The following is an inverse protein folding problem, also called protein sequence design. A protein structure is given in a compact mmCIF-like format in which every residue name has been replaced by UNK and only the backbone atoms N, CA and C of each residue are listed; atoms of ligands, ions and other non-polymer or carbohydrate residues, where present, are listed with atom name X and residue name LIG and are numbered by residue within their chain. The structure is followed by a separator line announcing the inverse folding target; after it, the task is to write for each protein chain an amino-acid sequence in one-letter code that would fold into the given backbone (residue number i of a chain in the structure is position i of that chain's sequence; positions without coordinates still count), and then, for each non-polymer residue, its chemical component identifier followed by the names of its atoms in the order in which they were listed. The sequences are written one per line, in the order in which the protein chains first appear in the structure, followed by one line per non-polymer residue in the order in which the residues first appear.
data_IF_420192452942
#
_entry.id   IF_420192452942
#
_cell.length_a   1.000
_cell.length_b   1.000
_cell.length_c   1.000
_cell.angle_alpha   90.00
_cell.angle_beta   90.00
_cell.angle_gamma   90.00
#
_symmetry.space_group_name_H-M   'P 1'
#
loop_
_entity.id
_entity.type
_entity.pdbx_description
1 polymer ?
#
# COMPACT_ATOMS: atom_id res chain seq x y z
N UNK A 1 -1.61 10.37 -0.93
CA UNK A 1 -1.70 10.00 -0.39
C UNK A 1 -2.36 10.69 0.91
N UNK A 2 -2.89 11.26 0.84
CA UNK A 2 -3.82 11.79 2.20
C UNK A 2 -5.51 12.16 2.26
N UNK A 3 -5.93 11.05 1.21
CA UNK A 3 -6.93 11.36 1.36
C UNK A 3 -7.77 10.95 2.25
N UNK A 4 -9.07 11.76 1.71
CA UNK A 4 -10.16 10.40 3.41
C UNK A 4 -10.85 9.56 2.85
N UNK A 5 -11.02 9.15 3.58
CA UNK A 5 -12.17 7.41 3.35
C UNK A 5 -13.07 7.53 2.53
N UNK A 6 -13.26 7.13 1.54
CA UNK A 6 -14.43 6.80 0.32
C UNK A 6 -15.43 6.29 0.91
N UNK A 7 -15.55 4.71 1.40
CA UNK A 7 -15.76 3.62 1.70
C UNK A 7 -16.40 3.90 3.41
N UNK A 8 -17.43 3.97 3.48
CA UNK A 8 -17.92 4.36 4.51
C UNK A 8 -17.98 3.24 5.87
N UNK A 9 -17.51 3.01 6.99
CA UNK A 9 -17.35 1.61 7.75
C UNK A 9 -18.64 0.38 8.07
N UNK A 10 -19.86 1.42 7.67
CA UNK A 10 -20.96 1.09 7.48
C UNK A 10 -21.58 -0.09 6.32
N UNK A 11 -20.73 0.38 5.38
CA UNK A 11 -20.79 -0.58 4.10
C UNK A 11 -20.35 -2.46 4.18
N UNK A 12 -21.28 -2.90 3.83
CA UNK A 12 -20.67 -4.00 3.50
C UNK A 12 -19.92 -4.32 2.56
N UNK A 13 -18.84 -5.15 2.58
CA UNK A 13 -17.30 -5.07 1.54
C UNK A 13 -17.27 -6.39 1.22
N UNK A 14 -16.88 -7.01 0.40
CA UNK A 14 -16.62 -8.57 0.31
C UNK A 14 -15.93 -8.96 0.97
N UNK A 15 -14.70 -8.31 1.60
CA UNK A 15 -13.98 -9.18 3.14
C UNK A 15 -14.82 -8.74 4.44
N UNK A 16 -15.51 -7.97 4.58
CA UNK A 16 -16.25 -8.10 5.85
C UNK A 16 -17.73 -9.08 5.44
N UNK A 17 -18.05 -9.65 4.54
CA UNK A 17 -18.96 -10.55 4.11
C UNK A 17 -18.33 -11.83 3.73
N UNK A 18 -16.96 -11.65 3.64
CA UNK A 18 -16.04 -13.31 3.68
C UNK A 18 -15.82 -13.51 4.85
N UNK A 19 -15.31 -12.82 5.60
CA UNK A 19 -15.32 -12.96 6.71
C UNK A 19 -16.43 -13.20 8.00
N UNK A 20 -17.44 -13.17 7.62
CA UNK A 20 -18.86 -13.11 8.29
C UNK A 20 -18.90 -14.87 7.77
N UNK A 21 -18.74 -14.99 6.93
CA UNK A 21 -18.39 -16.71 6.33
C UNK A 21 -17.50 -17.56 6.59
N UNK A 22 -16.91 -17.53 7.29
CA UNK A 22 -15.43 -18.06 8.06
C UNK A 22 -14.18 -17.78 7.22
N UNK A 23 -14.26 -17.20 6.28
CA UNK A 23 -12.85 -16.70 5.97
C UNK A 23 -11.78 -16.21 6.69
N UNK A 24 -10.75 -16.72 6.76
CA UNK A 24 -9.33 -15.47 6.90
C UNK A 24 -9.38 -14.53 5.59
N UNK A 25 -9.28 -12.89 5.95
CA UNK A 25 -9.22 -12.24 4.93
C UNK A 25 -8.26 -11.27 5.13
N UNK A 26 -7.23 -10.77 4.12
CA UNK A 26 -5.83 -10.01 4.45
C UNK A 26 -6.12 -9.07 2.61
N UNK A 27 -5.52 -7.88 2.88
CA UNK A 27 -5.45 -6.75 1.49
C UNK A 27 -3.71 -6.37 1.75
N UNK A 28 -3.30 -6.98 1.00
CA UNK A 28 -1.62 -7.15 0.93
C UNK A 28 -1.44 -5.93 -0.38
N UNK A 29 -0.91 -4.32 -0.58
CA UNK A 29 -0.83 -3.97 -1.26
C UNK A 29 -1.38 -2.37 -1.14
N UNK A 30 -1.19 -1.73 -2.52
CA UNK A 30 -1.86 -0.28 -2.89
C UNK A 30 -3.04 -0.17 -2.22
N UNK A 31 -3.32 0.57 -1.27
CA UNK A 31 -5.29 1.00 -0.89
C UNK A 31 -5.69 1.63 -1.86
N UNK A 32 -5.30 3.13 -2.23
CA UNK A 32 -5.95 3.99 -3.11
C UNK A 32 -7.30 4.48 -2.29
N UNK A 33 -8.13 3.92 -1.23
CA UNK A 33 -9.30 3.84 -1.21
C UNK A 33 -9.57 5.06 0.22
N UNK A 34 -8.64 5.98 0.43
CA UNK A 34 -8.56 6.82 1.31
C UNK A 34 -8.65 5.92 3.28
N UNK A 35 -7.61 6.52 3.69
CA UNK A 35 -8.39 6.59 5.42
C UNK A 35 -7.84 7.79 6.02
N UNK A 36 -8.07 7.70 7.26
CA UNK A 36 -7.57 8.85 8.56
C UNK A 36 -6.52 8.62 8.80
N UNK A 37 -5.91 9.47 8.80
CA UNK A 37 -4.63 9.68 9.62
C UNK A 37 -4.36 10.23 11.05
N UNK A 38 -3.56 9.23 11.73
CA UNK A 38 -3.07 10.27 12.56
C UNK A 38 -3.08 11.42 12.54
N UNK A 39 -3.07 12.71 13.35
CA UNK A 39 -2.52 13.91 13.20
C UNK A 39 -1.90 14.57 14.43
N UNK A 40 -0.91 15.70 14.24
CA UNK A 40 -0.08 15.90 15.21
C UNK A 40 -0.62 16.78 16.46
N UNK A 41 -0.95 17.61 17.40
CA UNK A 41 -1.79 18.22 18.19
C UNK A 41 -1.76 19.55 17.33
N UNK A 42 -2.91 20.05 17.37
CA UNK A 42 -3.00 21.10 16.62
C UNK A 42 -3.14 21.21 14.97
N UNK A 43 -2.53 19.99 14.40
CA UNK A 43 -3.02 20.16 13.26
C UNK A 43 -4.17 19.33 12.72
N UNK A 44 -4.92 19.01 13.46
CA UNK A 44 -6.31 18.54 12.97
C UNK A 44 -6.85 19.47 11.76
N UNK A 45 -7.51 19.06 10.72
CA UNK A 45 -7.86 19.66 9.31
C UNK A 45 -9.54 19.30 9.41
N UNK A 46 -10.30 20.43 9.28
CA UNK A 46 -11.64 19.92 8.60
C UNK A 46 -11.81 18.92 7.48
N UNK A 47 -11.14 19.54 6.93
CA UNK A 47 -11.42 18.54 5.21
C UNK A 47 -10.15 17.71 5.43
N UNK A 48 -9.75 16.22 5.55
CA UNK A 48 -8.90 15.22 5.48
C UNK A 48 -7.86 15.35 4.65
N UNK A 49 -8.46 15.83 3.31
CA UNK A 49 -8.05 16.31 1.87
C UNK A 49 -7.15 17.22 1.84
N UNK A 50 -7.20 18.49 3.29
CA UNK A 50 -6.18 19.12 3.47
C UNK A 50 -4.78 19.24 3.53
N UNK A 51 -4.66 17.88 4.63
CA UNK A 51 -4.01 17.14 5.21
C UNK A 51 -2.56 17.35 4.18
N UNK A 52 -1.19 17.52 4.73
CA UNK A 52 0.20 17.06 4.25
C UNK A 52 1.13 16.74 4.49
N UNK A 53 2.69 15.96 5.04
CA UNK A 53 3.56 15.83 5.33
C UNK A 53 3.79 16.13 7.03
N UNK A 54 3.51 17.93 6.99
CA UNK A 54 3.49 18.16 8.67
C UNK A 54 2.85 17.60 9.17
N UNK A 55 1.48 17.58 8.97
CA UNK A 55 0.04 17.40 9.69
C UNK A 55 0.67 16.02 10.71
N UNK A 56 0.53 15.13 9.73
CA UNK A 56 0.35 13.72 10.06
C UNK A 56 1.61 13.35 11.28
N UNK A 57 1.30 12.16 12.71
CA UNK A 57 2.05 11.65 13.14
C UNK A 57 1.55 10.57 12.82
N UNK A 58 3.21 10.03 12.85
CA UNK A 58 3.20 8.45 11.93
C UNK A 58 3.58 7.72 13.19
N UNK A 59 3.61 8.07 14.44
CA UNK A 59 3.28 7.38 15.60
C UNK A 59 1.99 6.55 15.82
N UNK A 60 1.17 7.06 15.68
CA UNK A 60 -0.39 7.10 15.60
C UNK A 60 -0.72 6.31 14.56
N UNK A 61 -1.81 5.30 14.95
CA UNK A 61 -2.54 4.68 14.12
C UNK A 61 -3.44 5.54 13.15
N UNK A 62 -3.62 4.91 12.02
CA UNK A 62 -4.51 5.23 10.90
C UNK A 62 -5.97 4.51 11.31
N UNK A 63 -7.11 5.17 10.70
CA UNK A 63 -8.77 4.50 11.23
C UNK A 63 -9.45 4.90 10.13
N UNK A 64 -10.47 4.07 9.67
CA UNK A 64 -11.10 3.90 8.63
C UNK A 64 -10.43 3.09 7.47
N UNK A 65 -9.70 2.45 7.68
CA UNK A 65 -8.49 1.54 6.73
C UNK A 65 -9.56 0.32 6.44
N UNK A 66 -8.27 -0.31 5.97
CA UNK A 66 -8.98 -1.94 5.04
C UNK A 66 -8.98 -2.97 6.56
N UNK A 67 -8.13 -2.57 7.66
CA UNK A 67 -8.63 -3.54 8.87
C UNK A 67 -10.26 -3.39 9.45
N UNK A 68 -10.59 -1.66 9.15
CA UNK A 68 -12.14 -1.39 9.12
C UNK A 68 -13.52 -1.58 8.36
N UNK A 69 -12.44 -1.90 7.15
CA UNK A 69 -13.62 -2.59 6.26
C UNK A 69 -13.68 -3.90 6.01
N UNK A 70 -13.49 -4.87 7.01
CA UNK A 70 -13.13 -6.02 7.13
C UNK A 70 -12.24 -7.19 6.65
N UNK A 71 -10.95 -6.44 6.58
CA UNK A 71 -10.26 -7.21 6.39
C UNK A 71 -9.24 -7.74 7.44
N UNK A 72 -8.95 -9.26 8.41
CA UNK A 72 -8.02 -9.35 8.98
C UNK A 72 -6.77 -8.93 9.59
N UNK A 73 -6.35 -8.70 8.43
CA UNK A 73 -4.81 -8.28 7.86
C UNK A 73 -4.40 -7.49 6.98
N UNK A 74 -3.94 -6.72 7.12
CA UNK A 74 -3.53 -5.65 6.25
C UNK A 74 -2.18 -5.09 6.32
N UNK A 75 -1.35 -5.46 5.14
CA UNK A 75 0.21 -4.50 4.61
C UNK A 75 0.15 -4.17 3.50
N UNK A 76 0.46 -2.75 2.93
CA UNK A 76 0.50 -1.77 2.38
C UNK A 76 0.60 0.13 2.69
N UNK A 77 0.46 -0.03 1.28
CA UNK A 77 0.24 2.04 2.00
C UNK A 77 -1.02 2.88 0.61
N UNK A 78 -0.68 3.64 0.98
CA UNK A 78 -2.22 4.58 1.07
C UNK A 78 -2.63 5.30 -0.89
N UNK A 79 -1.83 5.24 -1.48
CA UNK A 79 -1.89 6.10 -2.33
C UNK A 79 -1.25 5.29 -3.33
N UNK A 80 -0.70 5.74 -4.50
CA UNK A 80 0.07 5.45 -5.90
C UNK A 80 1.44 5.56 -5.57
N UNK A 81 2.18 5.22 -5.74
CA UNK A 81 3.85 4.95 -5.62
C UNK A 81 4.42 6.45 -6.47
N UNK A 82 3.25 7.14 -7.11
CA UNK A 82 4.45 8.36 -7.85
C UNK A 82 3.63 9.27 -6.37
N UNK A 83 2.58 9.19 -5.62
CA UNK A 83 2.07 9.77 -4.46
C UNK A 83 2.52 9.92 -2.84
N UNK A 84 3.06 10.71 -2.18
CA UNK A 84 3.35 10.35 -0.66
C UNK A 84 2.27 10.97 -0.08
N UNK A 85 2.16 10.05 0.88
CA UNK A 85 3.77 9.55 1.99
C UNK A 85 3.77 8.24 1.79
N UNK A 86 5.21 7.96 1.57
CA UNK A 86 5.56 6.99 1.17
C UNK A 86 5.96 5.99 2.55
N UNK A 87 5.03 5.48 3.23
CA UNK A 87 4.95 4.78 4.38
C UNK A 87 4.07 3.59 4.34
N UNK A 88 4.71 2.09 4.63
CA UNK A 88 4.27 1.39 4.73
C UNK A 88 2.99 1.05 6.07
N UNK A 89 1.99 0.64 6.20
CA UNK A 89 1.22 0.24 6.75
C UNK A 89 0.87 -0.82 6.86
N UNK A 90 0.98 -1.55 8.79
CA UNK A 90 0.43 -2.85 9.07
C UNK A 90 -0.34 -2.61 10.19
N UNK A 91 -1.86 -3.34 9.36
CA UNK A 91 -2.93 -3.19 10.30
C UNK A 91 -3.42 -1.96 10.18
N UNK A 92 -2.94 -1.45 11.35
CA UNK A 92 -3.25 0.21 11.53
C UNK A 92 -2.37 0.80 11.41
N UNK A 93 -0.60 0.54 12.18
CA UNK A 93 0.10 1.11 12.02
C UNK A 93 1.09 1.43 11.04
N UNK A 94 2.00 2.57 10.76
CA UNK A 94 3.01 2.96 9.86
C UNK A 94 4.22 2.03 10.75
N UNK A 95 5.14 1.21 9.62
CA UNK A 95 6.04 0.06 10.10
C UNK A 95 6.80 0.71 10.55
N UNK A 96 7.40 2.23 10.80
CA UNK A 96 7.95 2.78 11.11
C UNK A 96 7.83 4.68 11.33
N UNK A 97 8.49 5.43 12.68
CA UNK A 97 8.33 6.70 13.09
C UNK A 97 9.44 7.49 12.37
N UNK A 98 10.55 6.99 11.67
CA UNK A 98 11.85 7.09 11.55
C UNK A 98 11.25 7.55 9.64
N UNK A 99 10.59 9.05 9.74
CA UNK A 99 10.48 9.39 8.40
C UNK A 99 11.43 10.99 8.18
N UNK A 100 11.77 10.27 6.94
CA UNK A 100 12.65 11.46 6.37
C UNK A 100 11.68 12.32 5.05
N UNK A 101 12.33 12.56 4.31
CA UNK A 101 11.75 13.59 2.82
C UNK A 101 12.33 12.89 1.58
N UNK A 102 11.56 12.10 0.38
CA UNK A 102 12.31 12.11 -0.85
C UNK A 102 12.42 13.54 -1.69
N UNK A 103 12.94 13.54 -2.57
CA UNK A 103 12.77 14.40 -3.56
C UNK A 103 12.17 13.75 -4.62
N UNK A 104 11.97 14.72 -5.78
CA UNK A 104 10.91 13.78 -7.10
C UNK A 104 11.81 13.05 -7.94
N UNK A 105 11.33 12.16 -8.17
CA UNK A 105 11.81 10.84 -9.03
C UNK A 105 11.26 11.69 -10.71
N UNK A 106 12.50 11.26 -11.29
CA UNK A 106 12.53 11.54 -12.87
C UNK A 106 12.33 10.65 -13.56
N UNK A 107 11.47 11.12 -14.91
CA UNK A 107 10.66 9.46 -15.70
C UNK A 107 12.12 8.50 -15.86
N UNK A 108 11.73 7.06 -16.51
CA UNK A 108 10.49 6.74 -16.20
C UNK A 108 10.16 6.33 -14.87
N UNK A 109 11.06 6.68 -13.57
CA UNK A 109 11.05 6.23 -12.18
C UNK A 109 9.97 7.89 -11.93
N UNK A 110 9.24 8.55 -12.31
CA UNK A 110 8.62 9.72 -11.51
C UNK A 110 7.87 9.21 -10.38
N UNK A 111 7.80 10.51 -9.52
CA UNK A 111 7.19 10.07 -8.44
C UNK A 111 7.35 12.06 -7.68
N UNK A 112 5.95 12.47 -7.10
CA UNK A 112 6.67 12.98 -6.10
C UNK A 112 7.18 13.41 -5.27
N UNK A 113 8.05 14.70 -4.49
CA UNK A 113 8.98 14.55 -3.54
C UNK A 113 7.63 14.18 -2.39
N UNK A 114 8.26 14.26 -0.87
CA UNK A 114 7.62 13.96 -0.13
C UNK A 114 7.75 13.32 1.39
N UNK A 115 7.29 12.98 1.84
CA UNK A 115 7.75 12.11 3.41
C UNK A 115 8.47 10.57 3.15
N UNK A 116 8.69 9.96 3.64
CA UNK A 116 8.83 8.61 3.10
C UNK A 116 9.66 7.88 4.61
N UNK A 117 9.10 6.81 4.64
CA UNK A 117 9.85 5.79 5.87
C UNK A 117 11.42 5.31 5.23
N UNK A 118 11.73 5.40 6.46
CA UNK A 118 13.62 5.03 6.31
C UNK A 118 13.45 3.29 5.68
N UNK A 119 12.20 2.58 6.00
CA UNK A 119 12.11 1.58 5.40
C UNK A 119 11.37 1.18 4.23
N UNK A 120 11.23 2.21 3.28
CA UNK A 120 10.43 2.47 2.07
C UNK A 120 11.54 2.51 1.03
N UNK A 121 11.18 1.85 -0.51
CA UNK A 121 12.54 2.25 -1.63
C UNK A 121 11.31 1.81 -2.82
N UNK A 122 11.19 2.75 -3.41
CA UNK A 122 10.39 2.83 -4.11
C UNK A 122 10.29 1.17 -5.70
N UNK A 123 11.89 1.26 -5.79
CA UNK A 123 11.91 -0.06 -6.42
C UNK A 123 11.79 -1.27 -5.61
N UNK A 124 12.12 -1.23 -4.56
CA UNK A 124 11.62 -3.06 -3.89
C UNK A 124 10.31 -3.37 -3.18
N UNK A 125 9.76 -1.89 -3.98
CA UNK A 125 8.04 -2.27 -3.20
C UNK A 125 7.12 -3.24 -3.31
N UNK A 126 7.43 -3.41 -5.43
CA UNK A 126 6.31 -4.54 -5.96
C UNK A 126 7.57 -5.90 -5.37
N UNK A 127 8.55 -6.08 -5.04
CA UNK A 127 8.80 -7.47 -4.17
C UNK A 127 8.65 -7.30 -3.11
N UNK A 128 8.63 -6.31 -2.09
CA UNK A 128 8.11 -6.69 -1.03
C UNK A 128 7.12 -6.79 -0.68
N UNK A 129 5.98 -6.42 -1.49
CA UNK A 129 4.88 -6.77 -1.42
C UNK A 129 4.23 -7.93 -1.48
N UNK A 130 5.29 -8.87 -2.89
CA UNK A 130 4.86 -10.28 -3.41
C UNK A 130 5.37 -11.41 -2.34
N UNK A 131 6.54 -10.67 -1.33
CA UNK A 131 7.32 -11.49 -0.52
C UNK A 131 5.96 -11.83 0.63
N UNK A 132 5.56 -10.52 0.92
CA UNK A 132 4.42 -10.73 1.89
C UNK A 132 3.11 -11.40 1.37
N UNK A 133 2.68 -11.42 0.65
CA UNK A 133 1.40 -12.11 -0.25
C UNK A 133 1.98 -13.73 -0.35
N UNK A 134 3.21 -13.84 -0.40
CA UNK A 134 3.60 -15.24 -0.71
C UNK A 134 3.48 -15.95 1.28
N UNK A 135 4.25 -15.35 1.68
CA UNK A 135 4.60 -15.58 2.94
C UNK A 135 3.00 -15.86 4.04
N UNK A 136 1.68 -14.87 3.50
CA UNK A 136 0.96 -15.09 3.93
C UNK A 136 0.07 -16.39 3.23
N UNK A 137 0.15 -16.54 2.07
CA UNK A 137 -0.22 -17.81 1.58
C UNK A 137 0.37 -18.84 1.84
N UNK A 138 1.54 -19.40 2.13
CA UNK A 138 2.15 -20.18 2.72
C UNK A 138 1.82 -20.62 4.03
N UNK A 139 1.65 -19.63 4.96
CA UNK A 139 1.27 -19.58 6.33
C UNK A 139 -0.41 -20.05 6.62
N UNK A 140 -1.22 -19.55 5.71
CA UNK A 140 -2.86 -20.09 5.71
C UNK A 140 -3.17 -21.17 4.70
N UNK A 141 -1.81 -21.36 3.74
CA UNK A 141 -2.40 -22.67 3.15
C UNK A 141 -2.58 -24.07 3.38
N UNK A 142 -2.45 -24.38 4.68
CA UNK A 142 -2.58 -25.69 5.76
C UNK A 142 -3.70 -25.30 7.24
N UNK A 143 -4.31 -24.07 7.12
CA UNK A 143 -5.23 -23.56 8.13
C UNK A 143 -6.69 -24.35 7.09
N UNK A 144 -7.31 -24.86 8.00
CA UNK A 144 -8.85 -25.58 7.77
C UNK A 144 -9.65 -24.44 7.11
N UNK A 145 -9.53 -22.73 7.71
CA UNK A 145 -10.41 -22.02 7.66
C UNK A 145 -9.77 -21.28 5.75
N UNK A 146 -10.60 -21.13 4.83
CA UNK A 146 -10.41 -20.71 3.79
C UNK A 146 -9.71 -19.29 4.31
N UNK A 147 -9.03 -18.77 3.20
CA UNK A 147 -8.63 -17.58 3.29
C UNK A 147 -9.07 -16.55 2.32
N UNK A 148 -9.01 -15.21 2.12
CA UNK A 148 -9.75 -14.18 0.58
C UNK A 148 -7.93 -13.54 0.83
N UNK A 149 -7.16 -13.49 0.06
CA UNK A 149 -6.47 -12.26 -0.68
C UNK A 149 -6.55 -11.67 -1.43
N UNK A 150 -6.82 -9.95 -0.97
CA UNK A 150 -7.04 -8.98 -2.40
C UNK A 150 -5.62 -8.48 -2.00
N UNK A 151 -4.63 -8.43 -3.43
CA UNK A 151 -3.41 -8.12 -3.91
C UNK A 151 -3.66 -6.83 -5.01
N UNK A 152 -3.78 -5.60 -4.17
CA UNK A 152 -4.17 -4.56 -4.92
C UNK A 152 -2.43 -3.65 -5.56
N UNK A 153 -1.75 -4.75 -6.93
CA UNK A 153 -0.27 -4.34 -7.24
C UNK A 153 -0.30 -2.83 -7.83
N UNK A 154 0.50 -2.05 -7.18
CA UNK A 154 0.97 -0.98 -7.31
C UNK A 154 1.30 -1.10 -8.88
N UNK A 155 1.58 -1.84 -9.29
CA UNK A 155 2.24 -1.66 -10.91
C UNK A 155 1.30 -2.63 -12.15
N UNK A 156 1.57 -2.06 -13.14
CA UNK A 156 2.43 -1.46 -13.97
C UNK A 156 2.41 0.16 -14.01
N UNK A 157 1.39 0.79 -13.02
CA UNK A 157 1.73 1.75 -12.89
C UNK A 157 2.67 2.91 -12.46
N UNK A 158 2.94 4.49 -12.86
CA UNK A 158 3.92 4.62 -12.63
C UNK A 158 4.41 4.51 -11.28
N UNK A 159 5.28 4.92 -10.56
CA UNK A 159 6.93 4.90 -11.43
C UNK A 159 7.30 3.63 -12.26
N UNK A 160 7.78 3.44 -13.65
CA UNK A 160 8.23 2.20 -14.21
C UNK A 160 9.12 2.05 -13.62
N UNK A 161 9.66 1.25 -12.35
CA UNK A 161 10.60 0.36 -12.34
C UNK A 161 11.08 -1.32 -12.34
N UNK A 162 11.12 -1.24 -13.29
CA UNK A 162 11.44 -3.41 -13.31
C UNK A 162 13.14 -3.21 -12.55
N UNK A 163 12.95 -4.29 -12.19
CA UNK A 163 14.46 -4.62 -11.07
C UNK A 163 15.16 -5.20 -12.54
N UNK A 164 16.82 -4.91 -11.70
CA UNK A 164 17.74 -5.70 -12.74
C UNK A 164 17.85 -6.92 -13.50
N UNK A 165 16.85 -7.64 -12.52
CA UNK A 165 16.11 -9.33 -13.75
C UNK A 165 15.65 -9.31 -14.50
N UNK A 166 14.76 -8.02 -14.80
CA UNK A 166 14.14 -7.51 -15.83
C UNK A 166 14.28 -6.85 -17.33
N UNK A 167 15.56 -5.41 -16.64
CA UNK A 167 15.58 -4.78 -17.38
C UNK A 167 15.81 -5.52 -18.91
N UNK A 168 15.68 -5.03 -19.81
CA UNK A 168 16.18 -5.34 -21.44
C UNK A 168 15.36 -6.76 -22.04
N UNK A 169 14.54 -7.37 -20.72
CA UNK A 169 14.17 -8.83 -21.46
C UNK A 169 13.01 -9.04 -22.61
N UNK A 170 12.66 -7.82 -22.80
CA UNK A 170 11.30 -7.53 -23.62
C UNK A 170 11.70 -7.19 -25.12
N UNK A 171 12.58 -6.61 -25.05
CA UNK A 171 12.80 -5.76 -26.01
C UNK A 171 11.73 -4.49 -26.56
N UNK A 172 10.93 -4.18 -25.13
CA UNK A 172 10.24 -3.37 -25.50
C UNK A 172 10.33 -1.83 -24.59
N UNK A 173 11.72 -1.81 -24.39
CA UNK A 173 11.36 -0.44 -22.94
C UNK A 173 11.14 -1.12 -21.85
N UNK A 174 11.33 0.00 -20.99
CA UNK A 174 11.24 -0.35 -19.12
C UNK A 174 9.77 -0.55 -19.16
N UNK A 175 8.62 -0.10 -19.82
CA UNK A 175 7.19 -0.27 -19.40
C UNK A 175 7.41 -1.75 -19.46
N UNK A 176 7.16 -2.30 -21.10
CA UNK A 176 7.59 -3.93 -21.17
C UNK A 176 8.04 -4.78 -20.21
N UNK A 177 9.05 -4.41 -19.74
CA UNK A 177 10.12 -5.12 -18.93
C UNK A 177 9.21 -4.84 -17.67
N UNK A 178 8.66 -3.96 -16.94
CA UNK A 178 8.04 -3.92 -15.73
C UNK A 178 6.56 -4.93 -15.87
N UNK A 179 6.04 -4.94 -17.18
CA UNK A 179 4.67 -5.54 -17.30
C UNK A 179 5.20 -7.10 -16.89
N UNK A 180 6.67 -7.28 -17.81
CA UNK A 180 6.47 -8.84 -17.68
C UNK A 180 7.11 -9.21 -16.26
N UNK A 181 8.00 -8.52 -15.28
CA UNK A 181 7.65 -8.20 -13.87
C UNK A 181 6.74 -8.25 -13.38
N UNK A 182 5.17 -7.76 -13.66
CA UNK A 182 4.42 -7.89 -13.22
C UNK A 182 3.37 -9.54 -13.35
N UNK A 183 4.02 -9.87 -14.15
CA UNK A 183 3.20 -11.07 -15.21
C UNK A 183 4.14 -12.42 -13.82
N UNK A 184 5.24 -12.47 -13.67
CA UNK A 184 6.04 -13.07 -12.66
C UNK A 184 5.52 -12.86 -10.78
N UNK A 185 4.93 -12.18 -10.89
CA UNK A 185 4.33 -12.03 -9.76
C UNK A 185 2.92 -12.37 -9.58
N UNK A 186 2.27 -13.08 -10.67
CA UNK A 186 0.84 -13.61 -10.60
C UNK A 186 1.09 -15.27 -10.82
#
# INVERSE_FOLDING_TARGET
GYSRPIIPTTRSTMASMLKANGYTTACIGKWHLGWNWGTKPGHEKPDANALNDEDVDYSKPITNGPVDLGFDYFYGFCGSLDMAPYVYIENRQPTTTQIGTVPAGKKPGFWRAGAIGNDFNHQDCLPNLTHRAVDYINRHAQDERPFFLYLPLPAPHTPILPTEAFKGKTGLGHYGDFVLMVDDVV
#
